data_IF_832763186184
#
_entry.id   IF_832763186184
#
_cell.length_a   1.000
_cell.length_b   1.000
_cell.length_c   1.000
_cell.angle_alpha   90.00
_cell.angle_beta   90.00
_cell.angle_gamma   90.00
#
_symmetry.space_group_name_H-M   'P 1'
#
loop_
_entity.id
_entity.type
_entity.pdbx_description
1 polymer ?
#
# COMPACT_ATOMS: atom_id res chain seq x y z
N UNK A 1 14.59 5.73 -10.48
CA UNK A 1 14.12 5.81 -9.19
C UNK A 1 15.34 6.29 -7.83
N UNK A 2 15.46 7.13 -7.05
CA UNK A 2 16.10 7.26 -6.16
C UNK A 2 15.68 6.75 -4.69
N UNK A 3 16.81 5.71 -3.86
CA UNK A 3 16.63 5.84 -2.56
C UNK A 3 15.69 6.78 -1.64
N UNK A 4 15.03 6.17 -1.05
CA UNK A 4 14.26 6.95 -0.18
C UNK A 4 15.79 7.35 0.88
N UNK A 5 15.49 8.90 1.41
CA UNK A 5 16.27 9.34 2.00
C UNK A 5 16.78 9.38 3.45
N UNK A 6 17.36 9.06 4.27
CA UNK A 6 17.44 9.24 5.38
C UNK A 6 16.52 9.35 6.32
N UNK A 7 16.62 10.99 6.10
CA UNK A 7 15.47 11.96 6.48
C UNK A 7 13.77 11.47 6.37
N UNK A 8 13.43 10.90 4.92
CA UNK A 8 12.01 10.34 4.78
C UNK A 8 11.81 9.10 5.56
N UNK A 9 12.77 8.36 5.94
CA UNK A 9 12.43 6.87 6.58
C UNK A 9 12.56 7.61 8.10
N UNK A 10 13.35 8.28 8.50
CA UNK A 10 13.15 8.62 9.69
C UNK A 10 11.84 9.69 10.05
N UNK A 11 11.26 10.09 9.06
CA UNK A 11 9.80 10.81 8.89
C UNK A 11 8.73 9.02 9.39
N UNK A 12 9.30 8.33 8.52
CA UNK A 12 8.44 7.54 8.61
C UNK A 12 7.91 6.55 10.18
N UNK A 13 9.05 6.53 10.95
CA UNK A 13 9.48 6.25 11.57
C UNK A 13 8.54 7.04 13.15
N UNK A 14 7.83 8.06 13.12
CA UNK A 14 7.13 8.66 14.01
C UNK A 14 5.90 8.48 13.77
N UNK A 15 5.36 7.25 13.07
CA UNK A 15 4.08 7.19 12.99
C UNK A 15 4.03 6.09 12.10
N UNK A 16 2.61 5.46 11.89
CA UNK A 16 2.43 4.34 11.16
C UNK A 16 1.73 5.28 9.45
N UNK A 17 2.45 4.02 8.09
CA UNK A 17 2.57 4.36 6.90
C UNK A 17 1.54 3.16 6.52
N UNK A 18 1.44 3.28 5.11
CA UNK A 18 0.61 2.03 4.09
C UNK A 18 2.05 2.00 3.58
N UNK A 19 2.73 0.81 3.40
CA UNK A 19 4.00 0.31 2.56
C UNK A 19 4.21 0.97 1.13
N UNK A 20 3.18 1.77 0.27
CA UNK A 20 3.00 2.15 -0.74
C UNK A 20 2.90 3.85 -0.80
N UNK A 21 2.84 4.66 0.29
CA UNK A 21 3.08 5.84 0.15
C UNK A 21 3.61 6.32 1.73
N UNK A 22 3.60 7.58 1.44
CA UNK A 22 4.51 8.78 2.48
C UNK A 22 3.28 8.62 3.69
N UNK A 23 3.55 8.72 5.04
CA UNK A 23 2.87 8.79 5.80
C UNK A 23 1.57 9.80 6.11
N UNK A 24 2.32 11.17 5.99
CA UNK A 24 1.47 12.43 5.60
C UNK A 24 1.12 13.09 4.19
N UNK A 25 0.12 12.72 3.66
CA UNK A 25 -0.25 13.46 2.43
C UNK A 25 -1.03 14.71 3.01
N UNK A 26 -0.68 15.51 2.66
CA UNK A 26 -1.09 17.53 2.65
C UNK A 26 -2.74 16.76 2.59
N UNK A 27 -3.29 16.17 1.39
CA UNK A 27 -4.13 16.30 0.99
C UNK A 27 -5.21 15.54 2.09
N UNK A 28 -4.65 14.16 2.86
CA UNK A 28 -5.55 14.24 4.14
C UNK A 28 -6.05 14.98 4.79
N UNK A 29 -5.47 16.38 5.21
CA UNK A 29 -6.39 16.94 5.96
C UNK A 29 -7.22 18.17 5.39
N UNK A 30 -7.54 17.83 4.03
CA UNK A 30 -8.59 18.81 3.04
C UNK A 30 -9.90 18.11 3.57
N UNK A 31 -11.05 18.63 3.79
CA UNK A 31 -12.24 18.50 3.53
C UNK A 31 -12.85 18.11 2.50
N UNK A 32 -12.75 19.24 1.58
CA UNK A 32 -13.16 18.50 -0.25
C UNK A 32 -12.16 17.18 -0.55
N UNK A 33 -13.41 16.97 -1.33
CA UNK A 33 -12.76 15.80 -2.44
C UNK A 33 -11.47 16.32 -3.08
N UNK A 34 -10.73 15.54 -3.83
CA UNK A 34 -9.43 15.82 -4.39
C UNK A 34 -10.04 16.64 -5.70
N UNK A 35 -9.17 17.74 -5.77
CA UNK A 35 -9.28 18.17 -7.14
C UNK A 35 -9.54 17.79 -8.70
N UNK A 36 -10.40 17.63 -9.38
CA UNK A 36 -10.44 17.37 -10.53
C UNK A 36 -10.60 17.84 -11.60
N UNK A 37 -10.05 17.71 -12.75
CA UNK A 37 -10.52 18.76 -13.90
C UNK A 37 -12.34 18.61 -14.65
N UNK A 38 -12.56 18.57 -15.52
CA UNK A 38 -13.72 18.03 -16.71
C UNK A 38 -13.80 16.87 -17.48
N UNK A 39 -12.42 17.33 -17.90
CA UNK A 39 -11.98 16.12 -18.38
C UNK A 39 -12.41 14.72 -17.65
N UNK A 40 -11.74 14.54 -16.22
CA UNK A 40 -11.62 13.64 -15.41
C UNK A 40 -12.90 13.39 -14.53
N UNK A 41 -13.70 14.24 -14.13
CA UNK A 41 -15.29 14.19 -14.20
C UNK A 41 -16.36 14.07 -15.13
N UNK A 42 -15.99 14.31 -16.39
CA UNK A 42 -16.56 13.44 -17.61
C UNK A 42 -16.24 11.80 -17.81
N UNK A 43 -14.99 11.76 -17.34
CA UNK A 43 -14.37 10.46 -17.95
C UNK A 43 -15.19 9.09 -16.65
N UNK A 44 -15.31 9.72 -15.47
CA UNK A 44 -16.17 9.02 -13.97
C UNK A 44 -17.49 9.02 -14.38
N UNK A 45 -18.35 9.93 -15.03
CA UNK A 45 -19.50 9.89 -15.72
C UNK A 45 -19.78 8.68 -16.69
N UNK A 46 -18.77 8.54 -17.41
CA UNK A 46 -19.02 7.48 -18.34
C UNK A 46 -19.32 7.94 -19.46
N UNK A 47 -20.03 8.88 -19.68
CA UNK A 47 -21.01 9.93 -21.47
C UNK A 47 -19.88 10.27 -22.07
N UNK A 48 -19.67 9.51 -23.30
CA UNK A 48 -18.93 9.52 -24.45
C UNK A 48 -18.82 10.66 -25.25
N UNK A 49 -20.51 10.75 -25.28
CA UNK A 49 -20.70 12.21 -25.95
C UNK A 49 -20.14 13.18 -25.49
N UNK A 50 -20.51 13.47 -24.06
CA UNK A 50 -20.35 14.62 -22.77
C UNK A 50 -18.74 14.81 -23.07
N UNK A 51 -18.11 13.79 -22.84
CA UNK A 51 -16.29 13.58 -22.54
C UNK A 51 -15.83 14.45 -23.78
N UNK A 52 -16.29 13.68 -25.08
CA UNK A 52 -15.78 14.62 -26.45
C UNK A 52 -15.98 16.20 -26.77
N UNK A 53 -17.10 16.29 -26.03
CA UNK A 53 -18.10 17.70 -25.89
C UNK A 53 -16.85 18.29 -24.95
N UNK A 54 -16.79 18.14 -24.22
CA UNK A 54 -16.11 18.88 -23.28
C UNK A 54 -14.32 18.93 -23.34
N UNK A 55 -13.92 17.61 -24.56
CA UNK A 55 -12.74 17.61 -24.92
C UNK A 55 -12.73 18.39 -25.85
N UNK A 56 -13.24 18.83 -26.87
CA UNK A 56 -13.78 19.89 -28.27
C UNK A 56 -13.65 21.22 -27.23
N UNK A 57 -13.97 21.41 -26.09
CA UNK A 57 -13.45 22.98 -25.51
C UNK A 57 -12.27 23.05 -25.47
N UNK A 58 -11.08 22.37 -25.82
CA UNK A 58 -10.13 22.64 -25.89
C UNK A 58 -9.32 22.43 -24.30
N UNK A 59 -9.51 21.72 -23.65
CA UNK A 59 -9.08 21.56 -22.36
C UNK A 59 -7.66 20.84 -22.52
N UNK A 60 -6.59 21.16 -21.40
CA UNK A 60 -5.75 20.70 -21.38
C UNK A 60 -5.34 19.20 -21.12
N UNK A 61 -5.23 18.38 -22.26
CA UNK A 61 -4.88 16.77 -21.96
C UNK A 61 -3.57 16.47 -22.40
N UNK A 62 -2.28 17.21 -22.89
CA UNK A 62 -1.24 16.81 -23.27
C UNK A 62 -0.05 15.96 -22.07
N UNK A 63 -0.68 16.05 -20.88
CA UNK A 63 0.54 14.99 -20.29
C UNK A 63 -0.12 13.62 -20.48
N UNK A 64 -1.61 13.44 -20.37
CA UNK A 64 -2.21 12.20 -20.00
C UNK A 64 -2.35 11.43 -21.56
N UNK A 65 -2.14 11.95 -22.54
CA UNK A 65 -1.28 11.66 -23.57
C UNK A 65 -0.06 11.34 -24.63
N UNK A 66 0.77 11.67 -23.40
CA UNK A 66 2.49 11.81 -23.85
C UNK A 66 2.72 10.34 -23.64
N UNK A 67 3.32 10.21 -24.45
CA UNK A 67 3.89 8.70 -24.49
C UNK A 67 5.22 8.49 -23.79
N UNK A 68 5.86 9.16 -23.74
CA UNK A 68 7.23 9.15 -23.08
C UNK A 68 6.97 10.21 -21.59
N UNK A 69 7.42 9.71 -20.48
CA UNK A 69 7.30 11.06 -19.49
C UNK A 69 9.10 11.78 -19.54
N UNK A 70 8.78 12.98 -19.47
CA UNK A 70 10.17 13.64 -19.92
C UNK A 70 10.98 13.09 -19.13
N UNK A 71 12.29 13.22 -18.91
CA UNK A 71 13.72 12.80 -18.05
C UNK A 71 13.73 14.23 -16.97
N UNK A 72 13.40 15.16 -17.58
CA UNK A 72 12.75 16.81 -16.45
C UNK A 72 11.89 16.74 -16.64
N UNK A 73 11.34 17.49 -15.55
CA UNK A 73 9.81 18.35 -15.69
C UNK A 73 10.31 19.28 -17.03
N UNK A 74 9.13 20.07 -17.66
CA UNK A 74 9.16 21.56 -18.23
C UNK A 74 9.60 22.76 -17.12
N UNK A 75 9.79 23.45 -17.63
CA UNK A 75 9.94 24.98 -16.50
C UNK A 75 8.14 25.56 -16.14
N UNK A 76 7.58 25.07 -17.30
CA UNK A 76 5.66 25.68 -17.09
C UNK A 76 5.65 24.21 -17.08
N UNK A 77 4.66 23.45 -16.17
CA UNK A 77 3.46 22.58 -15.78
C UNK A 77 2.20 22.89 -16.52
N UNK A 78 1.93 22.01 -17.19
CA UNK A 78 0.92 22.10 -18.07
C UNK A 78 -0.72 21.24 -16.77
N UNK A 79 -1.53 22.08 -16.80
CA UNK A 79 -3.02 21.55 -16.00
C UNK A 79 -2.93 19.72 -16.02
N UNK A 80 -3.36 19.52 -16.85
CA UNK A 80 -3.07 18.15 -16.70
C UNK A 80 -1.49 17.31 -16.23
N UNK A 81 -0.77 17.96 -16.51
CA UNK A 81 0.71 17.32 -15.58
C UNK A 81 0.44 18.17 -14.23
N UNK A 82 -0.61 18.75 -13.86
CA UNK A 82 -0.46 19.18 -12.04
C UNK A 82 -2.03 18.16 -12.09
N UNK A 83 -2.75 17.28 -12.20
CA UNK A 83 -3.28 16.77 -11.65
C UNK A 83 -2.86 15.64 -11.24
N UNK A 84 -3.47 15.24 -10.19
CA UNK A 84 -3.41 13.90 -9.21
C UNK A 84 -3.60 12.74 -9.66
N UNK A 85 -4.46 12.65 -10.81
CA UNK A 85 -5.05 12.20 -11.36
C UNK A 85 -5.15 11.88 -12.88
N UNK A 86 -5.89 10.91 -13.56
CA UNK A 86 -6.02 11.59 -15.16
C UNK A 86 -7.60 10.76 -15.80
N UNK A 87 -8.34 10.98 -16.80
CA UNK A 87 -9.32 10.57 -17.27
C UNK A 87 -9.61 9.10 -17.25
N UNK A 88 -8.57 8.27 -17.75
CA UNK A 88 -8.36 6.61 -17.52
C UNK A 88 -8.39 6.16 -16.14
N UNK A 89 -7.53 7.20 -15.09
CA UNK A 89 -8.11 6.79 -13.48
C UNK A 89 -9.17 6.74 -13.35
N UNK A 90 -10.18 7.74 -13.53
CA UNK A 90 -11.41 8.58 -12.93
C UNK A 90 -12.52 6.94 -13.52
N UNK A 91 -11.91 6.53 -14.79
CA UNK A 91 -13.18 5.71 -15.44
C UNK A 91 -12.71 4.77 -15.16
N UNK A 92 -11.83 3.79 -14.22
CA UNK A 92 -11.67 2.62 -13.59
C UNK A 92 -11.88 2.97 -12.97
N UNK A 93 -11.70 3.72 -11.84
CA UNK A 93 -12.80 4.14 -10.30
C UNK A 93 -13.85 3.85 -10.43
N UNK A 94 -14.34 4.16 -11.07
CA UNK A 94 -16.06 4.25 -11.47
C UNK A 94 -16.75 2.99 -12.41
N UNK A 95 -15.76 2.45 -12.59
CA UNK A 95 -15.99 1.07 -13.56
C UNK A 95 -16.71 1.48 -15.07
N UNK A 96 -16.03 2.55 -15.40
CA UNK A 96 -16.40 3.24 -16.84
C UNK A 96 -15.94 2.11 -18.18
N UNK A 97 -15.91 0.97 -18.15
CA UNK A 97 -14.97 0.37 -19.04
C UNK A 97 -15.20 0.75 -20.82
N UNK A 98 -16.51 0.92 -20.91
CA UNK A 98 -16.76 1.58 -22.44
C UNK A 98 -16.01 2.89 -22.50
N UNK A 99 -15.82 4.04 -21.56
CA UNK A 99 -15.33 5.22 -21.48
C UNK A 99 -13.82 4.82 -21.47
N UNK A 100 -12.90 3.43 -20.62
CA UNK A 100 -11.68 3.29 -20.46
C UNK A 100 -11.01 3.17 -21.93
N UNK A 101 -11.82 2.05 -22.74
CA UNK A 101 -11.82 1.68 -24.28
C UNK A 101 -11.69 3.07 -24.91
N UNK A 102 -12.33 3.37 -25.05
CA UNK A 102 -12.91 5.20 -25.66
C UNK A 102 -11.44 5.98 -25.31
N UNK A 103 -11.16 6.38 -24.55
CA UNK A 103 -10.11 6.67 -23.53
C UNK A 103 -8.17 6.62 -24.55
N UNK A 104 -8.49 5.19 -24.39
CA UNK A 104 -7.44 4.19 -25.36
C UNK A 104 -7.34 4.62 -26.47
N UNK A 105 -8.18 4.18 -26.99
CA UNK A 105 -8.68 4.82 -28.90
C UNK A 105 -8.47 5.71 -29.18
N UNK A 106 -8.71 6.65 -28.61
CA UNK A 106 -8.11 8.66 -28.80
C UNK A 106 -6.73 8.40 -28.22
N UNK A 107 -6.04 8.01 -27.35
CA UNK A 107 -4.59 8.25 -27.82
C UNK A 107 -4.01 8.51 -25.91
N UNK A 108 -4.90 8.19 -25.14
CA UNK A 108 -4.58 8.26 -23.79
C UNK A 108 -3.37 7.14 -23.35
N UNK A 109 -2.67 7.61 -22.53
CA UNK A 109 -1.51 6.83 -22.06
C UNK A 109 -2.12 5.71 -21.27
N UNK A 110 -2.13 4.36 -21.07
CA UNK A 110 -2.57 3.54 -20.32
C UNK A 110 -0.84 3.33 -18.95
N UNK A 111 0.25 4.11 -19.56
CA UNK A 111 1.29 4.00 -18.44
C UNK A 111 1.39 5.26 -17.53
N UNK A 112 0.39 6.53 -17.80
CA UNK A 112 0.24 7.41 -17.45
C UNK A 112 0.08 7.55 -15.78
N UNK A 113 1.41 8.31 -15.45
CA UNK A 113 1.65 8.77 -13.78
C UNK A 113 1.86 9.99 -13.85
N UNK A 114 0.59 10.76 -12.74
CA UNK A 114 0.55 11.75 -11.71
C UNK A 114 1.65 12.21 -11.12
N UNK A 115 1.82 13.35 -11.97
CA UNK A 115 3.04 14.18 -11.91
C UNK A 115 3.33 15.09 -10.53
N UNK A 116 2.37 15.57 -10.37
CA UNK A 116 1.83 16.37 -9.08
C UNK A 116 1.87 15.72 -7.33
N UNK A 117 1.62 14.32 -7.53
CA UNK A 117 1.51 13.52 -6.35
C UNK A 117 2.98 11.93 -6.31
N UNK A 118 3.91 12.37 -6.96
CA UNK A 118 4.67 10.96 -7.10
C UNK A 118 5.16 9.96 -6.34
N UNK A 119 4.80 9.96 -4.97
CA UNK A 119 4.39 9.78 -3.47
C UNK A 119 3.19 8.64 -3.92
N UNK A 120 2.43 9.13 -4.51
CA UNK A 120 1.17 8.11 -4.43
C UNK A 120 0.80 7.94 -6.02
N UNK A 121 1.47 8.12 -7.05
CA UNK A 121 0.91 7.96 -8.13
C UNK A 121 1.18 6.44 -8.56
N UNK A 122 0.01 5.69 -9.11
CA UNK A 122 0.04 4.47 -9.94
C UNK A 122 -0.35 5.07 -11.13
N UNK A 123 -0.09 3.93 -12.23
CA UNK A 123 -0.33 3.63 -13.42
C UNK A 123 -1.87 3.14 -13.55
N UNK A 124 -2.66 3.13 -14.55
CA UNK A 124 -3.76 2.58 -14.71
C UNK A 124 -4.04 1.00 -14.03
N UNK A 125 -3.32 0.54 -15.04
CA UNK A 125 -3.27 -0.94 -14.70
C UNK A 125 -2.94 -1.21 -13.02
N UNK A 126 -2.32 -0.50 -12.76
CA UNK A 126 -2.56 -1.08 -11.22
C UNK A 126 -3.90 -0.31 -10.65
N UNK A 127 -4.14 0.94 -10.32
CA UNK A 127 -5.30 1.16 -10.21
C UNK A 127 -6.79 0.45 -9.98
N UNK A 128 -6.44 -0.40 -11.64
CA UNK A 128 -8.16 -1.77 -11.27
C UNK A 128 -7.25 -2.32 -9.93
N UNK A 129 -6.28 -2.59 -9.68
CA UNK A 129 -6.24 -3.78 -8.86
C UNK A 129 -5.96 -2.97 -7.40
N UNK A 130 -5.66 -1.53 -7.51
CA UNK A 130 -5.13 -1.18 -5.78
C UNK A 130 -6.65 -0.24 -5.39
N UNK A 131 -7.40 0.20 -6.36
CA UNK A 131 -8.28 1.37 -5.59
C UNK A 131 -9.86 0.97 -6.24
N UNK A 132 -10.26 -0.08 -6.58
CA UNK A 132 -11.25 -1.00 -6.60
C UNK A 132 -11.44 -1.94 -6.12
N UNK A 133 -12.71 -1.81 -5.32
CA UNK A 133 -13.12 -2.70 -4.26
C UNK A 133 -14.23 -4.07 -4.60
N UNK A 134 -14.61 -4.80 -5.50
CA UNK A 134 -13.11 -5.40 -5.56
C UNK A 134 -12.46 -4.95 -6.57
N UNK A 135 -11.44 -5.55 -7.03
CA UNK A 135 -10.31 -5.30 -8.12
C UNK A 135 -11.26 -5.63 -9.17
N UNK A 136 -10.67 -4.39 -10.47
CA UNK A 136 -11.62 -4.52 -11.17
C UNK A 136 -10.73 -5.49 -12.36
N UNK A 137 -10.49 -6.65 -12.22
CA UNK A 137 -10.40 -7.43 -13.84
C UNK A 137 -10.58 -7.17 -14.80
N UNK A 138 -11.81 -6.25 -15.40
CA UNK A 138 -12.35 -6.29 -16.70
C UNK A 138 -11.62 -4.63 -17.09
N UNK A 139 -11.10 -4.12 -16.31
CA UNK A 139 -10.17 -2.62 -16.79
C UNK A 139 -9.02 -3.77 -16.97
N UNK A 140 -8.23 -4.52 -15.79
CA UNK A 140 -7.17 -4.64 -16.22
C UNK A 140 -6.64 -5.38 -17.15
N UNK A 141 -7.82 -6.38 -18.03
CA UNK A 141 -7.64 -7.00 -19.35
C UNK A 141 -7.62 -6.04 -20.09
N UNK A 142 -8.40 -5.10 -20.23
CA UNK A 142 -8.56 -4.29 -21.16
C UNK A 142 -6.82 -3.68 -21.86
N UNK A 143 -6.39 -3.16 -20.23
CA UNK A 143 -5.05 -2.35 -20.11
C UNK A 143 -3.81 -3.69 -20.76
N UNK A 144 -4.06 -4.53 -20.45
CA UNK A 144 -3.18 -6.03 -20.70
C UNK A 144 -3.62 -5.96 -22.00
N UNK A 145 -4.03 -6.06 -22.64
CA UNK A 145 -4.64 -6.32 -24.22
C UNK A 145 -4.23 -4.76 -25.19
N UNK A 146 -3.62 -3.43 -24.61
CA UNK A 146 -3.11 -2.35 -25.38
C UNK A 146 -1.45 -2.68 -25.32
N UNK A 147 -1.15 -2.65 -26.51
CA UNK A 147 0.32 -2.89 -26.75
C UNK A 147 0.98 -1.75 -26.15
N UNK A 148 0.31 -0.98 -26.16
CA UNK A 148 1.32 0.59 -25.44
C UNK A 148 1.35 0.08 -23.52
N UNK A 149 0.61 -0.55 -23.22
CA UNK A 149 0.35 -1.07 -21.75
C UNK A 149 2.33 -1.75 -21.35
N UNK A 150 3.07 -1.25 -20.40
CA UNK A 150 3.62 -1.50 -19.82
C UNK A 150 3.46 -1.76 -18.21
N UNK A 151 3.61 -3.62 -18.02
CA UNK A 151 3.00 -4.19 -16.84
C UNK A 151 4.03 -4.39 -15.61
N UNK A 152 5.12 -3.70 -16.66
CA UNK A 152 6.65 -4.14 -15.43
C UNK A 152 6.59 -2.83 -14.47
N UNK A 153 6.20 -1.56 -15.39
CA UNK A 153 5.95 0.13 -14.33
C UNK A 153 6.32 -0.36 -12.92
N UNK A 154 6.84 0.47 -12.00
CA UNK A 154 6.77 0.39 -11.14
C UNK A 154 6.40 2.06 -10.41
N UNK A 155 5.74 2.12 -9.36
CA UNK A 155 5.60 3.75 -8.58
C UNK A 155 7.16 4.27 -8.63
N UNK A 156 7.13 5.76 -9.09
CA UNK A 156 8.63 6.31 -8.84
C UNK A 156 8.88 6.32 -7.88
N UNK A 157 8.59 6.29 -6.29
CA UNK A 157 9.21 6.19 -5.43
C UNK A 157 9.61 5.71 -4.50
N UNK A 158 8.09 4.60 -4.25
CA UNK A 158 8.31 3.40 -3.25
C UNK A 158 8.75 2.27 -4.52
N UNK A 159 9.27 2.45 -5.75
CA UNK A 159 8.97 1.72 -6.22
C UNK A 159 7.88 -0.25 -6.83
N UNK A 160 6.97 0.44 -6.50
CA UNK A 160 5.54 -0.58 -5.97
C UNK A 160 5.11 -1.37 -7.75
N UNK A 161 5.64 -2.16 -7.46
CA UNK A 161 5.02 -3.37 -8.82
C UNK A 161 3.80 -3.46 -8.59
N UNK A 162 2.68 -4.11 -9.32
CA UNK A 162 1.46 -4.59 -9.41
C UNK A 162 1.13 -5.46 -8.43
N UNK A 163 1.90 -6.85 -8.56
CA UNK A 163 2.31 -8.02 -7.53
C UNK A 163 2.37 -7.19 -6.16
N UNK A 164 2.68 -6.36 -5.35
CA UNK A 164 2.62 -5.83 -4.34
C UNK A 164 1.27 -5.50 -3.76
N UNK A 165 0.43 -4.72 -4.55
CA UNK A 165 -0.83 -4.38 -4.38
C UNK A 165 -1.88 -5.55 -4.05
N UNK A 166 -1.66 -6.52 -5.76
CA UNK A 166 -2.64 -7.57 -5.57
C UNK A 166 -2.18 -8.35 -4.20
N UNK A 167 -1.01 -8.70 -3.88
CA UNK A 167 -0.14 -9.20 -2.88
C UNK A 167 -1.21 -8.89 -1.16
N UNK A 168 -1.21 -7.50 -1.36
CA UNK A 168 -1.97 -6.64 -0.18
C UNK A 168 -3.48 -7.32 0.21
N UNK A 169 -3.94 -8.00 -1.20
CA UNK A 169 -5.64 -8.35 -0.80
C UNK A 169 -5.49 -9.32 -0.30
N UNK A 170 -4.50 -10.50 -0.25
CA UNK A 170 -4.28 -11.53 0.31
C UNK A 170 -5.16 -12.71 -0.57
N UNK A 171 -5.61 -12.35 -1.80
CA UNK A 171 -6.64 -13.11 -2.76
C UNK A 171 -5.35 -13.85 -3.43
N UNK A 172 -5.26 -15.28 -3.49
CA UNK A 172 -4.01 -16.19 -3.94
C UNK A 172 -4.79 -16.53 -5.83
N UNK A 173 -6.65 -16.34 -5.83
CA UNK A 173 -6.62 -16.13 -6.77
C UNK A 173 -6.35 -15.20 -7.45
N UNK A 174 -6.28 -14.08 -7.19
CA UNK A 174 -6.01 -12.55 -7.73
C UNK A 174 -4.66 -12.62 -8.37
N UNK A 175 -3.33 -13.38 -7.52
CA UNK A 175 -2.26 -13.16 -7.49
C UNK A 175 -1.81 -13.97 -8.81
N UNK A 176 -2.72 -15.62 -9.10
CA UNK A 176 -2.26 -16.52 -10.16
C UNK A 176 -2.81 -15.77 -11.21
N UNK A 177 -3.87 -14.89 -11.15
CA UNK A 177 -4.30 -14.47 -12.20
C UNK A 177 -3.68 -13.34 -13.09
N UNK A 178 -2.83 -12.53 -12.24
CA UNK A 178 -1.87 -11.43 -12.65
C UNK A 178 -0.47 -12.11 -12.76
N UNK A 179 -0.35 -13.11 -12.36
CA UNK A 179 1.03 -14.13 -12.49
C UNK A 179 0.76 -14.66 -13.97
N UNK A 180 -0.40 -15.01 -14.82
CA UNK A 180 -0.70 -15.94 -16.15
C UNK A 180 0.22 -14.71 -17.24
N UNK A 181 0.30 -13.54 -16.74
CA UNK A 181 0.99 -12.73 -17.96
C UNK A 181 2.63 -12.94 -18.11
N UNK A 182 3.69 -13.25 -18.90
CA UNK A 182 4.75 -13.33 -18.82
C UNK A 182 5.61 -12.11 -18.55
N UNK A 183 5.01 -11.29 -18.36
CA UNK A 183 5.47 -9.80 -18.21
C UNK A 183 5.53 -9.59 -16.12
N UNK A 184 4.97 -10.48 -15.47
CA UNK A 184 4.12 -10.11 -14.25
C UNK A 184 4.64 -11.54 -13.45
N UNK A 185 5.34 -12.51 -13.51
CA UNK A 185 5.91 -13.57 -12.82
C UNK A 185 5.77 -13.17 -11.28
N UNK A 186 5.80 -14.01 -10.04
CA UNK A 186 6.08 -13.86 -9.11
C UNK A 186 7.78 -12.91 -8.71
N UNK A 187 8.58 -13.54 -9.44
CA UNK A 187 9.93 -12.95 -9.72
C UNK A 187 9.82 -11.28 -10.29
N UNK A 188 9.27 -11.19 -11.06
CA UNK A 188 9.06 -9.59 -11.60
C UNK A 188 8.82 -8.55 -10.23
N UNK A 189 8.20 -8.64 -9.32
CA UNK A 189 7.69 -8.00 -8.03
C UNK A 189 9.16 -7.58 -7.58
N UNK A 190 10.50 -8.21 -6.92
CA UNK A 190 11.26 -7.61 -6.76
C UNK A 190 11.48 -7.07 -5.49
N UNK A 191 11.83 -5.97 -4.76
CA UNK A 191 11.39 -4.97 -3.71
C UNK A 191 11.12 -3.87 -3.92
N UNK A 192 10.17 -3.37 -3.14
CA UNK A 192 10.04 -1.89 -2.77
C UNK A 192 10.97 -0.85 -2.61
N UNK A 193 11.65 0.36 -2.76
CA UNK A 193 11.69 1.29 -1.98
C UNK A 193 12.24 0.77 -0.69
N UNK A 194 11.39 0.41 0.34
CA UNK A 194 11.37 0.33 1.54
C UNK A 194 11.73 -1.12 1.60
N UNK A 195 12.52 -2.26 1.08
CA UNK A 195 12.53 -3.39 0.89
C UNK A 195 12.24 -4.37 1.30
N UNK A 196 10.64 -3.92 0.83
CA UNK A 196 9.59 -5.17 1.29
C UNK A 196 9.83 -6.10 -0.35
N UNK A 197 9.72 -7.07 0.18
CA UNK A 197 9.30 -8.55 -0.80
C UNK A 197 7.51 -8.71 -0.52
N UNK A 198 7.47 -9.39 -1.66
CA UNK A 198 5.67 -10.00 -1.68
C UNK A 198 5.40 -10.99 -0.18
N UNK A 199 6.82 -11.46 0.10
CA UNK A 199 6.39 -11.75 2.06
C UNK A 199 6.37 -10.97 2.75
N UNK A 200 6.84 -9.51 2.70
CA UNK A 200 6.96 -8.81 3.44
C UNK A 200 5.38 -8.20 3.75
N UNK A 201 5.15 -8.03 2.45
CA UNK A 201 3.78 -7.07 2.22
C UNK A 201 2.29 -8.12 2.68
N UNK A 202 2.56 -9.23 2.39
CA UNK A 202 1.50 -10.20 2.77
C UNK A 202 1.21 -10.41 4.60
N UNK A 203 3.00 -10.27 5.41
CA UNK A 203 2.75 -10.13 6.44
C UNK A 203 2.83 -9.14 7.23
N UNK A 204 2.90 -8.17 6.48
CA UNK A 204 2.36 -6.79 7.31
C UNK A 204 1.22 -6.45 8.01
N UNK A 205 0.59 -5.88 8.92
CA UNK A 205 -0.71 -5.74 9.60
C UNK A 205 -1.60 -5.07 9.13
N UNK A 206 -2.66 -5.49 8.83
CA UNK A 206 -3.73 -4.82 8.16
C UNK A 206 -3.51 -3.34 8.29
N UNK A 207 -4.02 -2.95 9.35
CA UNK A 207 -3.80 -1.49 9.88
C UNK A 207 -3.49 -1.13 11.09
N UNK A 208 -3.06 0.00 11.86
CA UNK A 208 -2.05 -0.14 13.04
C UNK A 208 -2.69 -0.48 14.30
N UNK A 209 -4.03 -0.33 13.96
CA UNK A 209 -5.15 -1.11 14.81
C UNK A 209 -5.05 -2.73 15.00
N UNK A 210 -4.88 -2.96 14.45
CA UNK A 210 -3.65 -4.72 14.70
C UNK A 210 -2.45 -5.00 15.23
N UNK A 211 -1.85 -3.78 15.23
CA UNK A 211 -0.67 -4.27 15.82
C UNK A 211 -0.54 -4.00 17.56
N UNK A 212 0.23 -4.78 18.52
CA UNK A 212 0.03 -4.59 19.99
C UNK A 212 0.79 -3.06 20.42
N UNK A 213 0.37 -2.22 20.46
CA UNK A 213 1.02 -0.94 20.06
C UNK A 213 1.65 -0.69 21.68
N UNK A 214 1.14 -1.38 22.61
CA UNK A 214 1.27 -1.45 24.37
C UNK A 214 2.70 -2.15 24.51
N UNK A 215 3.39 -3.32 23.21
CA UNK A 215 4.32 -3.32 23.53
C UNK A 215 5.51 -2.05 23.22
N UNK A 216 6.77 -1.95 23.46
CA UNK A 216 7.79 -1.11 23.62
C UNK A 216 8.56 -1.38 22.19
N UNK A 217 9.08 -2.81 22.17
CA UNK A 217 9.85 -3.24 21.53
C UNK A 217 9.02 -3.30 19.90
N UNK A 218 7.37 -3.49 19.98
CA UNK A 218 6.86 -3.80 18.96
C UNK A 218 6.33 -2.59 17.95
N UNK A 219 6.23 -1.09 19.19
CA UNK A 219 6.32 -0.05 18.90
C UNK A 219 7.34 0.62 18.36
N UNK A 220 8.40 0.36 18.53
CA UNK A 220 9.79 0.73 18.11
C UNK A 220 9.76 0.31 16.53
N UNK A 221 9.70 -0.90 16.55
CA UNK A 221 9.85 -1.71 15.01
C UNK A 221 9.18 -1.64 14.18
N UNK A 222 8.06 -1.48 14.34
CA UNK A 222 7.01 -1.90 13.08
C UNK A 222 6.10 -0.26 12.73
N UNK A 223 6.32 0.34 11.21
CA UNK A 223 5.55 1.14 10.65
C UNK A 223 5.40 1.55 9.67
N UNK A 224 4.93 0.29 8.76
CA UNK A 224 4.32 -0.13 8.31
C UNK A 224 2.88 -1.14 7.93
N UNK A 225 1.75 -0.77 7.02
CA UNK A 225 0.82 -1.45 6.98
C UNK A 225 0.52 -1.90 5.81
N UNK A 226 -0.26 -3.06 5.30
CA UNK A 226 -0.75 -3.27 4.42
C UNK A 226 -1.66 -2.72 3.75
N UNK A 227 -2.79 -1.56 4.24
CA UNK A 227 -4.36 -1.26 3.74
C UNK A 227 -3.93 -0.39 2.66
N UNK A 228 -4.87 -0.79 1.95
CA UNK A 228 -4.83 -0.09 0.45
C UNK A 228 -6.09 0.89 0.34
N UNK A 229 -6.79 1.04 1.42
CA UNK A 229 -7.58 1.99 1.69
C UNK A 229 -6.91 3.28 2.11
N UNK A 230 -7.15 4.27 1.00
CA UNK A 230 -7.31 5.95 0.58
C UNK A 230 -8.09 7.00 1.85
N UNK A 231 -9.57 6.43 1.65
CA UNK A 231 -10.07 7.11 1.80
C UNK A 231 -10.84 7.47 3.29
N UNK A 232 -10.45 6.47 4.19
CA UNK A 232 -10.90 5.72 5.40
C UNK A 232 -10.05 5.68 6.28
N UNK A 233 -8.85 5.44 6.12
CA UNK A 233 -7.95 4.66 7.17
C UNK A 233 -6.43 5.96 7.36
N UNK A 234 -6.74 6.18 8.44
CA UNK A 234 -5.75 7.13 8.82
C UNK A 234 -5.05 7.21 10.34
N UNK A 235 -3.94 7.05 9.87
CA UNK A 235 -3.00 6.51 11.31
C UNK A 235 -3.28 7.06 12.67
N UNK A 236 -3.37 6.40 13.44
CA UNK A 236 -3.55 6.49 15.22
C UNK A 236 -2.80 7.56 15.35
N UNK A 237 -2.85 8.31 16.17
CA UNK A 237 -2.20 9.40 16.94
C UNK A 237 -2.10 9.29 18.11
N UNK A 238 -0.85 8.72 18.44
CA UNK A 238 -1.10 8.23 19.73
C UNK A 238 -0.18 9.51 20.39
N UNK A 239 0.48 10.67 19.95
CA UNK A 239 1.26 11.41 20.70
C UNK A 239 -0.09 12.41 21.07
N UNK A 240 -1.23 13.05 20.47
CA UNK A 240 -2.18 13.58 20.23
C UNK A 240 -3.18 13.37 21.92
N UNK A 241 -2.83 12.12 22.28
CA UNK A 241 -3.71 11.30 23.30
C UNK A 241 -2.95 12.24 24.56
N UNK A 242 -3.86 13.34 25.08
CA UNK A 242 -3.07 14.23 26.47
C UNK A 242 -3.48 13.23 27.84
N UNK A 243 -2.41 12.92 28.70
CA UNK A 243 -2.44 12.22 29.92
C UNK A 243 -3.66 12.72 31.05
N UNK A 244 -4.17 14.34 30.89
CA UNK A 244 -5.32 14.93 31.68
C UNK A 244 -6.15 14.69 30.81
N UNK A 245 -7.00 14.26 29.66
CA UNK A 245 -8.20 14.25 29.10
C UNK A 245 -8.34 12.30 29.60
N UNK A 246 -8.92 12.20 30.33
CA UNK A 246 -9.02 11.06 30.97
C UNK A 246 -10.74 10.38 30.23
N UNK A 247 -11.11 11.29 29.00
CA UNK A 247 -12.00 10.63 28.46
C UNK A 247 -11.98 9.25 27.79
N UNK A 248 -12.95 8.42 27.42
CA UNK A 248 -12.96 7.55 26.29
C UNK A 248 -11.72 8.47 24.82
N UNK A 249 -11.56 6.85 24.49
CA UNK A 249 -10.55 7.48 23.09
C UNK A 249 -11.34 7.80 22.21
N UNK A 250 -11.34 9.40 22.12
CA UNK A 250 -12.11 9.23 20.56
C UNK A 250 -11.25 10.78 20.28
N UNK A 251 -10.06 10.90 18.81
CA UNK A 251 -10.16 11.65 18.56
C UNK A 251 -11.22 11.85 17.20
N UNK A 252 -11.07 12.93 16.29
CA UNK A 252 -11.91 13.43 14.93
C UNK A 252 -12.55 12.09 14.47
N UNK A 253 -11.19 11.10 14.12
CA UNK A 253 -11.15 10.25 13.65
C UNK A 253 -10.82 8.78 14.60
N UNK A 254 -10.53 9.00 15.63
CA UNK A 254 -10.46 7.89 16.25
C UNK A 254 -11.60 7.39 17.22
N UNK A 255 -12.64 6.60 16.62
CA UNK A 255 -13.70 6.24 17.30
C UNK A 255 -13.46 4.54 17.28
N UNK A 256 -12.37 4.15 17.15
CA UNK A 256 -12.01 2.70 17.43
C UNK A 256 -11.31 2.74 18.88
N UNK A 257 -11.63 1.95 19.70
CA UNK A 257 -11.23 1.59 21.06
C UNK A 257 -9.98 0.87 20.95
N UNK A 258 -8.24 0.60 21.72
CA UNK A 258 -7.40 0.22 21.76
C UNK A 258 -7.63 -0.53 22.98
N UNK A 259 -7.07 -2.09 22.96
CA UNK A 259 -6.74 -2.60 22.06
C UNK A 259 -7.94 -2.82 21.12
N UNK A 260 -8.07 -3.11 19.95
CA UNK A 260 -8.98 -3.49 18.78
C UNK A 260 -9.26 -4.69 19.23
N UNK A 261 -10.57 -4.62 19.56
CA UNK A 261 -11.33 -5.65 19.15
C UNK A 261 -11.66 -7.01 18.15
N UNK A 262 -10.95 -7.97 18.34
CA UNK A 262 -10.88 -8.98 17.74
C UNK A 262 -12.26 -9.26 17.16
N UNK A 263 -12.41 -9.05 16.00
CA UNK A 263 -13.38 -9.28 14.89
C UNK A 263 -13.79 -10.89 14.59
N UNK A 264 -14.78 -11.53 13.44
CA UNK A 264 -14.93 -12.37 12.43
C UNK A 264 -13.61 -12.28 11.15
N UNK A 265 -14.20 -10.98 10.55
CA UNK A 265 -13.18 -10.22 9.70
C UNK A 265 -11.85 -9.77 9.98
N UNK A 266 -11.28 -9.74 11.30
CA UNK A 266 -9.95 -10.04 11.70
C UNK A 266 -9.30 -11.42 11.47
N UNK A 267 -9.95 -12.83 11.83
CA UNK A 267 -9.83 -14.18 12.19
C UNK A 267 -9.87 -14.62 10.08
N UNK A 268 -10.83 -13.93 9.77
CA UNK A 268 -11.08 -14.28 8.56
C UNK A 268 -9.81 -14.23 7.11
N UNK A 269 -9.38 -12.73 7.71
CA UNK A 269 -8.28 -11.83 7.02
C UNK A 269 -6.71 -12.92 7.34
N UNK A 270 -6.63 -13.09 8.99
CA UNK A 270 -5.45 -13.78 9.33
C UNK A 270 -5.42 -15.42 8.64
N UNK A 271 -6.24 -15.87 8.43
CA UNK A 271 -6.38 -17.16 7.81
C UNK A 271 -5.98 -16.72 6.10
N UNK A 272 -6.50 -15.88 5.33
CA UNK A 272 -5.92 -15.21 4.15
C UNK A 272 -4.64 -15.25 4.05
N UNK A 273 -4.37 -14.10 5.12
CA UNK A 273 -2.47 -14.04 5.11
C UNK A 273 -1.88 -15.34 5.62
N UNK A 274 -1.96 -16.55 6.31
CA UNK A 274 -1.62 -17.95 6.62
C UNK A 274 -1.40 -18.36 5.28
N UNK A 275 -2.77 -18.78 4.55
CA UNK A 275 -2.52 -18.70 3.13
C UNK A 275 -1.80 -18.43 2.52
N UNK A 276 -1.63 -16.89 1.69
CA UNK A 276 -0.84 -16.56 1.00
C UNK A 276 0.72 -16.61 1.44
N UNK A 277 1.19 -16.08 3.04
CA UNK A 277 2.55 -16.07 3.47
C UNK A 277 3.05 -17.43 2.62
N UNK A 278 2.18 -19.00 3.27
CA UNK A 278 2.55 -20.45 2.78
C UNK A 278 2.79 -20.49 1.47
N UNK A 279 1.52 -20.44 0.25
CA UNK A 279 1.78 -20.39 -0.75
C UNK A 279 3.00 -19.26 -1.43
N UNK A 280 3.21 -18.22 -0.87
CA UNK A 280 4.15 -17.37 -1.72
C UNK A 280 5.67 -18.39 -0.99
N UNK A 281 5.68 -18.57 -0.32
CA UNK A 281 7.11 -19.85 0.31
C UNK A 281 6.92 -20.50 -0.35
N UNK A 282 6.19 -21.67 -0.85
CA UNK A 282 5.99 -22.69 -1.78
C UNK A 282 6.72 -22.20 -2.69
N UNK A 283 6.43 -21.02 -3.67
CA UNK A 283 6.65 -20.42 -4.98
C UNK A 283 8.28 -21.00 -5.08
N UNK A 284 8.71 -21.07 -3.94
CA UNK A 284 10.45 -21.10 -4.00
C UNK A 284 11.18 -19.54 -4.24
N UNK A 285 9.82 -17.92 -4.33
CA UNK A 285 10.72 -17.36 -4.72
C UNK A 285 11.15 -16.03 -3.93
N UNK A 286 10.49 -16.64 -2.44
CA UNK A 286 10.48 -15.67 -1.40
C UNK A 286 11.98 -15.95 -0.49
N UNK A 287 11.92 -15.39 0.50
CA UNK A 287 12.62 -15.83 1.85
C UNK A 287 12.55 -14.84 2.71
N UNK A 288 12.71 -15.73 3.49
CA UNK A 288 12.19 -15.40 4.81
C UNK A 288 13.03 -14.83 5.83
N UNK A 289 14.02 -14.73 4.96
CA UNK A 289 15.21 -14.32 6.49
C UNK A 289 15.48 -12.54 5.56
N UNK A 290 14.93 -12.39 4.38
CA UNK A 290 14.77 -11.17 4.03
C UNK A 290 14.67 -10.08 4.85
N UNK A 291 15.17 -9.16 4.64
CA UNK A 291 15.35 -7.70 5.50
C UNK A 291 15.14 -6.40 4.70
N UNK A 292 14.04 -5.82 5.61
CA UNK A 292 13.33 -4.54 5.18
C UNK A 292 14.63 -3.30 5.63
N UNK A 293 14.20 -2.01 5.17
CA UNK A 293 15.11 -0.86 5.55
C UNK A 293 15.09 -0.24 7.20
N UNK A 294 14.41 -1.49 7.77
CA UNK A 294 13.90 -1.37 9.53
C UNK A 294 14.93 -2.66 9.83
N UNK A 295 15.69 -3.53 9.29
CA UNK A 295 16.00 -4.90 9.55
C UNK A 295 14.98 -5.82 9.72
N UNK A 296 13.56 -5.40 9.96
CA UNK A 296 12.64 -6.27 9.84
C UNK A 296 12.68 -7.12 8.71
N UNK A 297 12.04 -8.60 9.10
CA UNK A 297 11.99 -9.59 8.44
C UNK A 297 10.52 -10.33 8.46
N UNK A 298 9.75 -10.97 7.38
CA UNK A 298 8.60 -11.07 7.56
C UNK A 298 7.92 -11.15 8.80
N UNK A 299 8.79 -12.58 9.63
CA UNK A 299 8.99 -12.91 10.69
C UNK A 299 8.10 -11.84 11.95
N UNK A 300 9.06 -10.53 11.61
CA UNK A 300 9.22 -9.50 12.74
C UNK A 300 7.51 -8.94 12.58
N UNK A 301 6.94 -8.90 11.19
CA UNK A 301 5.55 -8.29 10.93
C UNK A 301 4.54 -9.07 11.65
N UNK A 302 4.48 -10.47 11.63
CA UNK A 302 4.06 -11.13 11.90
C UNK A 302 3.88 -11.42 13.35
N UNK A 303 5.04 -10.91 14.05
CA UNK A 303 4.88 -10.99 15.59
C UNK A 303 4.20 -9.80 16.37
N UNK A 304 4.33 -8.54 15.35
CA UNK A 304 3.75 -7.50 16.00
C UNK A 304 2.52 -7.09 16.32
N UNK A 305 1.20 -8.26 16.06
CA UNK A 305 0.16 -8.24 15.85
C UNK A 305 -0.14 -8.34 17.47
N UNK A 306 -1.66 -7.92 17.78
CA UNK A 306 -2.84 -8.16 19.23
C UNK A 306 -2.60 -9.56 18.99
N UNK A 307 -2.74 -10.71 18.37
CA UNK A 307 -3.23 -11.80 18.20
C UNK A 307 -2.68 -12.53 16.93
N UNK A 308 -1.31 -13.13 17.85
CA UNK A 308 -0.19 -13.81 16.75
C UNK A 308 -1.07 -15.27 16.86
N UNK A 309 -0.72 -15.72 15.19
CA UNK A 309 -1.11 -16.86 14.58
C UNK A 309 0.03 -18.06 14.87
N UNK A 310 0.09 -18.62 15.89
CA UNK A 310 1.28 -19.36 16.54
C UNK A 310 1.29 -20.72 15.64
N UNK A 311 -0.01 -20.90 15.33
CA UNK A 311 0.22 -22.28 14.01
C UNK A 311 1.04 -21.95 13.28
N UNK A 312 0.44 -20.67 12.26
CA UNK A 312 1.21 -20.19 11.26
C UNK A 312 3.23 -20.19 11.42
N UNK A 313 3.33 -19.37 13.08
CA UNK A 313 5.01 -19.17 13.35
C UNK A 313 5.34 -20.94 13.64
N UNK A 314 4.40 -21.70 13.92
CA UNK A 314 5.14 -23.00 14.30
C UNK A 314 5.41 -24.01 13.07
N UNK A 315 5.14 -23.75 11.83
CA UNK A 315 4.86 -24.22 10.04
C UNK A 315 6.50 -23.06 9.72
N UNK A 316 6.58 -21.82 9.99
CA UNK A 316 7.58 -21.19 9.68
C UNK A 316 8.95 -21.44 9.95
N UNK A 317 8.80 -21.35 11.40
CA UNK A 317 10.09 -21.96 12.31
C UNK A 317 10.59 -23.45 11.87
N UNK A 318 9.88 -24.38 11.09
CA UNK A 318 9.95 -25.40 11.19
C UNK A 318 10.58 -25.84 9.39
N UNK A 319 10.50 -24.52 8.90
CA UNK A 319 11.21 -24.41 7.51
C UNK A 319 12.70 -24.24 7.30
N UNK A 320 13.11 -24.45 6.08
CA UNK A 320 14.73 -24.43 6.25
C UNK A 320 14.99 -23.05 6.76
N UNK A 321 16.03 -22.55 7.47
CA UNK A 321 16.29 -21.40 8.06
C UNK A 321 15.37 -21.15 9.20
N UNK A 322 14.36 -21.37 9.22
CA UNK A 322 13.23 -20.47 9.72
C UNK A 322 13.50 -20.30 11.31
N UNK A 323 14.14 -21.55 12.06
CA UNK A 323 14.32 -21.17 13.45
C UNK A 323 15.68 -20.43 13.41
N UNK A 324 16.53 -20.58 12.63
CA UNK A 324 17.30 -19.28 12.68
C UNK A 324 17.11 -18.11 12.48
N UNK A 325 15.91 -17.36 11.77
CA UNK A 325 15.65 -16.63 11.27
C UNK A 325 15.01 -15.81 13.04
N UNK A 326 14.16 -16.68 13.22
CA UNK A 326 13.34 -16.63 14.45
C UNK A 326 14.37 -15.85 15.85
N UNK A 327 15.50 -16.62 16.26
CA UNK A 327 16.12 -16.30 17.27
C UNK A 327 17.06 -15.32 16.94
N UNK A 328 17.86 -15.19 15.30
CA UNK A 328 19.42 -14.42 15.33
C UNK A 328 18.82 -13.23 14.43
N UNK A 329 18.05 -13.29 13.60
CA UNK A 329 17.45 -12.08 12.94
C UNK A 329 17.06 -10.97 13.98
N UNK A 330 17.98 -10.08 13.71
CA UNK A 330 17.66 -8.79 14.35
C UNK A 330 17.71 -7.78 13.97
N UNK A 331 16.41 -6.78 13.65
CA UNK A 331 16.29 -5.84 13.19
C UNK A 331 17.04 -4.74 14.06
N UNK A 332 16.91 -3.42 13.37
CA UNK A 332 17.70 -2.14 13.64
C UNK A 332 18.08 -1.53 15.00
N UNK A 333 16.83 -2.16 15.77
CA UNK A 333 16.73 -1.60 17.12
C UNK A 333 17.55 -2.91 18.21
N UNK A 334 18.01 -4.02 17.31
CA UNK A 334 18.52 -4.98 17.86
C UNK A 334 17.43 -6.20 18.51
N UNK A 335 16.13 -6.53 18.30
CA UNK A 335 15.62 -7.27 18.25
C UNK A 335 14.76 -8.27 17.36
N UNK A 336 15.34 -9.42 17.91
CA UNK A 336 14.61 -10.74 16.99
C UNK A 336 13.10 -11.01 16.88
N UNK A 337 12.63 -11.57 16.10
CA UNK A 337 11.14 -12.24 16.17
C UNK A 337 10.88 -12.89 17.28
N UNK A 338 11.49 -13.15 18.11
CA UNK A 338 11.25 -13.95 19.50
C UNK A 338 10.65 -12.77 20.27
N UNK A 339 12.00 -11.95 20.36
CA UNK A 339 11.84 -10.70 21.82
C UNK A 339 10.62 -9.90 21.48
N UNK A 340 10.34 -9.93 19.85
CA UNK A 340 8.64 -9.15 20.15
C UNK A 340 7.69 -9.77 20.38
N UNK A 341 7.74 -10.70 20.82
CA UNK A 341 6.24 -12.01 20.83
C UNK A 341 6.48 -12.03 22.11
N UNK A 342 7.71 -12.48 22.99
CA UNK A 342 7.94 -12.24 24.42
C UNK A 342 7.52 -10.64 25.07
N UNK A 343 8.16 -9.63 24.25
CA UNK A 343 7.91 -8.12 25.25
C UNK A 343 6.09 -7.91 24.57
N UNK A 344 5.65 -8.89 23.41
CA UNK A 344 3.71 -8.69 23.13
C UNK A 344 3.12 -9.43 24.22
N UNK A 345 3.82 -10.54 24.82
CA UNK A 345 2.89 -11.18 25.89
C UNK A 345 2.93 -10.41 26.89
N UNK A 346 3.87 -9.66 27.29
CA UNK A 346 3.75 -9.05 28.72
C UNK A 346 3.56 -8.29 28.67
N UNK A 347 3.42 -7.45 27.68
CA UNK A 347 2.64 -5.91 27.39
C UNK A 347 1.52 -5.99 28.07
N UNK A 348 1.38 -4.58 28.73
CA UNK A 348 0.12 -4.79 30.04
C UNK A 348 -0.66 -3.69 29.34
N UNK A 349 -1.77 -3.91 28.62
CA UNK A 349 -3.47 -2.91 28.02
C UNK A 349 -3.23 -1.90 29.21
N UNK A 350 -2.60 -0.70 29.06
CA UNK A 350 -2.92 0.64 29.84
C UNK A 350 -3.59 1.75 29.11
N UNK A 351 -3.94 3.03 29.67
CA UNK A 351 -4.80 4.09 28.99
C UNK A 351 -3.31 4.67 28.37
N UNK A 352 -2.32 4.28 28.78
CA UNK A 352 -1.29 5.33 28.63
C UNK A 352 0.29 4.60 28.63
N UNK A 353 0.81 5.08 27.81
CA UNK A 353 2.33 4.46 27.41
C UNK A 353 3.26 5.47 27.50
N UNK A 354 4.40 5.84 28.25
CA UNK A 354 5.30 6.90 28.06
C UNK A 354 5.94 6.78 26.98
N UNK A 355 6.68 5.90 26.32
CA UNK A 355 7.21 5.87 25.17
C UNK A 355 6.90 6.01 23.69
N UNK A 356 5.51 6.22 23.89
CA UNK A 356 4.45 6.70 22.91
C UNK A 356 5.13 8.29 22.37
N UNK A 357 5.63 9.05 23.05
CA UNK A 357 6.10 10.14 23.13
C UNK A 357 7.45 10.54 22.71
N UNK A 358 8.22 9.19 22.50
CA UNK A 358 9.71 9.32 22.45
C UNK A 358 9.94 9.32 20.71
N UNK A 359 10.69 9.99 20.81
CA UNK A 359 11.21 10.49 18.96
C UNK A 359 12.04 9.71 18.70
#
# INVERSE_FOLDING_TARGET
>A
ISPLTTDEIAMRRKTFSRFWTEPELPTFSFRSGPACTALEVAASVGNIPLFDQVRAANQDESWWTTREIPPQPADVLTHSALSVSSPMHEAIVSGQHEMLQHLLSIGYSPNILPFAAPTCCIPPHMTAIAFCDPPDLVAHDLLALDPRTDTTIRTPVFSIHVLHFATAHLDIPLMQYICKAPTTPLSAAGTTSLGHTLLHITSLPLTDAHINLFSHKIFKSIHDVRTLETRTWYPINLRRRNPANRGILHSRADTAPLPHEFKREDEADQKKQEAMVLWLLESGTQDLAAKDVYGNTPLHYLMSVVRVNEELIGKLRAKEGGERVWKESKNEMGYSPEDLLEDGREAQVDQWKDFWMED
#
